data_IF_064696504087
#
_entry.id   IF_064696504087
#
_cell.length_a   1.000
_cell.length_b   1.000
_cell.length_c   1.000
_cell.angle_alpha   90.00
_cell.angle_beta   90.00
_cell.angle_gamma   90.00
#
_symmetry.space_group_name_H-M   'P 1'
#
loop_
_entity.id
_entity.type
_entity.pdbx_description
1 polymer ?
#
# COMPACT_ATOMS: atom_id res chain seq x y z
N UNK A 1 4.27 -17.39 6.80
CA UNK A 1 3.22 -17.55 5.74
C UNK A 1 3.45 -16.22 4.84
N UNK A 2 3.81 -16.85 3.46
CA UNK A 2 4.21 -15.92 2.08
C UNK A 2 2.90 -15.26 1.86
N UNK A 3 2.11 -14.09 2.15
CA UNK A 3 1.18 -13.45 1.32
C UNK A 3 1.43 -13.06 0.01
N UNK A 4 0.50 -12.95 -0.17
CA UNK A 4 0.50 -12.71 -2.04
C UNK A 4 -0.08 -11.35 -2.32
N UNK A 5 0.92 -10.23 -2.59
CA UNK A 5 1.21 -9.03 -2.63
C UNK A 5 0.65 -8.91 -4.68
N UNK A 6 -0.71 -8.12 -4.78
CA UNK A 6 -0.70 -7.93 -6.20
C UNK A 6 -1.28 -6.36 -6.11
N UNK A 7 -0.84 -5.25 -7.32
CA UNK A 7 -1.01 -4.24 -7.58
C UNK A 7 -2.14 -4.61 -8.33
N UNK A 8 -3.41 -3.29 -8.22
CA UNK A 8 -4.56 -3.26 -9.54
C UNK A 8 -4.33 -2.87 -10.90
N UNK A 9 -4.68 -2.99 -11.80
CA UNK A 9 -4.31 -1.84 -12.64
C UNK A 9 -3.93 -0.56 -12.39
N UNK A 10 -4.81 0.27 -11.77
CA UNK A 10 -5.13 1.06 -11.23
C UNK A 10 -3.58 1.93 -10.29
N UNK A 11 -3.47 0.97 -9.44
CA UNK A 11 -2.20 1.04 -8.40
C UNK A 11 -1.23 1.08 -9.36
N UNK A 12 -0.94 0.10 -10.12
CA UNK A 12 0.51 0.08 -11.26
C UNK A 12 0.48 1.16 -11.99
N UNK A 13 -0.49 1.94 -12.45
CA UNK A 13 -0.22 3.30 -13.03
C UNK A 13 0.15 4.36 -11.94
N UNK A 14 -0.01 4.16 -11.26
CA UNK A 14 -0.07 5.12 -10.18
C UNK A 14 1.45 5.04 -9.84
N UNK A 15 2.02 3.78 -9.88
CA UNK A 15 3.09 3.74 -9.03
C UNK A 15 4.07 4.21 -10.54
N UNK A 16 3.77 4.22 -11.65
CA UNK A 16 4.65 4.48 -12.76
C UNK A 16 4.54 6.37 -12.69
N UNK A 17 3.74 7.00 -12.36
CA UNK A 17 3.42 8.23 -12.17
C UNK A 17 4.12 8.80 -10.85
N UNK A 18 4.51 7.91 -9.99
CA UNK A 18 5.75 8.42 -8.78
C UNK A 18 6.74 8.78 -9.06
N UNK A 19 7.41 9.50 -7.87
CA UNK A 19 8.87 9.87 -7.87
C UNK A 19 9.69 8.61 -7.61
N UNK A 20 10.78 8.56 -8.60
CA UNK A 20 11.47 6.98 -8.20
C UNK A 20 12.18 6.71 -6.67
N UNK A 21 12.01 7.56 -5.29
CA UNK A 21 12.61 7.15 -4.11
C UNK A 21 11.44 6.78 -3.90
N UNK A 22 10.01 7.30 -4.15
CA UNK A 22 8.63 6.53 -3.49
C UNK A 22 8.53 4.97 -4.15
N UNK A 23 9.17 4.39 -5.51
CA UNK A 23 9.26 3.45 -5.89
C UNK A 23 10.05 2.89 -5.36
N UNK A 24 11.13 2.85 -4.39
CA UNK A 24 12.10 1.90 -3.32
C UNK A 24 11.38 1.64 -2.43
N UNK A 25 10.89 2.93 -1.54
CA UNK A 25 9.93 2.80 -0.40
C UNK A 25 8.65 1.71 -0.95
N UNK A 26 8.41 1.71 -1.57
CA UNK A 26 6.99 0.65 -1.99
C UNK A 26 7.45 -0.46 -2.04
N UNK A 27 8.91 -1.03 -2.57
CA UNK A 27 9.04 -1.99 -3.18
C UNK A 27 9.63 -2.84 -1.56
N UNK A 28 10.29 -1.77 -0.70
CA UNK A 28 10.58 -2.24 1.10
C UNK A 28 9.01 -2.69 1.63
N UNK A 29 8.28 -1.85 1.21
CA UNK A 29 7.02 -2.24 1.75
C UNK A 29 6.12 -3.57 1.49
N UNK A 30 6.39 -3.80 0.20
CA UNK A 30 5.90 -5.05 -0.58
C UNK A 30 6.61 -6.38 -0.20
N UNK A 31 8.02 -6.16 0.34
CA UNK A 31 8.63 -7.49 0.37
C UNK A 31 8.17 -7.58 2.12
N UNK A 32 7.91 -6.21 2.73
CA UNK A 32 7.21 -6.78 4.61
C UNK A 32 6.06 -6.87 4.40
N UNK A 33 5.08 -6.45 3.61
CA UNK A 33 3.42 -7.12 3.24
C UNK A 33 3.60 -8.66 2.71
N UNK A 34 4.24 -9.40 2.19
CA UNK A 34 5.02 -10.60 1.90
C UNK A 34 5.14 -11.15 3.05
N UNK A 35 5.85 -10.77 4.06
CA UNK A 35 6.59 -11.80 4.41
C UNK A 35 5.61 -11.29 6.49
N UNK A 36 5.31 -10.15 6.41
CA UNK A 36 4.60 -10.50 7.80
C UNK A 36 3.14 -9.96 7.46
N UNK A 37 2.58 -9.68 6.93
CA UNK A 37 1.24 -9.11 5.81
C UNK A 37 0.47 -8.29 6.19
N UNK A 38 -1.04 -8.00 6.52
CA UNK A 38 -1.25 -6.33 5.81
C UNK A 38 -1.17 -5.20 7.32
N UNK A 39 -0.43 -5.74 8.26
CA UNK A 39 0.18 -5.04 8.69
C UNK A 39 1.92 -5.31 9.58
N UNK A 40 2.50 -4.49 8.60
CA UNK A 40 4.21 -4.96 8.63
C UNK A 40 4.44 -4.43 9.80
N UNK A 41 5.37 -4.38 10.69
CA UNK A 41 6.19 -3.56 11.37
C UNK A 41 6.51 -2.25 11.10
N UNK A 42 6.94 -0.83 12.29
CA UNK A 42 7.52 -0.25 11.70
C UNK A 42 6.91 0.55 10.34
N UNK A 43 5.65 -0.07 10.09
CA UNK A 43 4.98 0.92 8.77
C UNK A 43 3.52 1.24 9.37
N UNK A 44 3.56 2.36 9.42
CA UNK A 44 2.32 3.07 9.84
C UNK A 44 1.04 2.75 9.16
N UNK A 45 0.31 1.51 9.24
CA UNK A 45 -0.70 1.00 8.34
C UNK A 45 -1.89 0.84 9.70
N UNK A 46 -2.78 1.52 8.86
CA UNK A 46 -4.19 1.48 9.75
C UNK A 46 -5.42 1.43 8.76
N UNK A 47 -6.73 1.23 9.15
CA UNK A 47 -7.41 0.45 8.73
C UNK A 47 -8.63 1.79 8.18
N UNK A 48 -9.28 2.21 7.24
CA UNK A 48 -9.84 3.24 6.84
C UNK A 48 -11.33 3.00 7.44
N UNK A 49 -11.71 4.17 7.73
CA UNK A 49 -12.96 3.81 8.43
C UNK A 49 -14.15 4.51 7.79
N UNK A 50 -14.92 3.25 7.43
CA UNK A 50 -15.58 2.91 6.72
C UNK A 50 -15.75 2.27 5.56
N UNK A 51 -14.26 1.64 5.23
CA UNK A 51 -13.89 1.09 4.42
C UNK A 51 -13.33 -0.66 4.80
N UNK A 52 -13.13 -1.22 3.90
CA UNK A 52 -12.30 -2.75 4.18
C UNK A 52 -10.67 -2.09 3.93
N UNK A 53 -10.21 -1.27 3.22
CA UNK A 53 -9.09 -1.05 2.86
C UNK A 53 -8.38 -0.52 4.17
N UNK A 54 -6.40 -0.80 4.12
CA UNK A 54 -5.85 -0.23 5.14
C UNK A 54 -5.16 0.55 4.70
N UNK A 55 -4.81 1.91 5.07
CA UNK A 55 -4.17 2.60 4.54
C UNK A 55 -2.42 2.52 4.81
N UNK A 56 -1.41 2.61 4.30
CA UNK A 56 -0.13 2.57 4.70
C UNK A 56 0.77 3.74 4.74
N UNK A 57 1.10 4.10 5.17
CA UNK A 57 2.06 5.55 4.90
C UNK A 57 3.17 5.48 4.96
N UNK A 58 3.64 5.64 3.39
CA UNK A 58 5.08 5.42 2.58
C UNK A 58 6.32 6.68 3.17
N UNK A 59 5.41 7.67 3.23
CA UNK A 59 6.40 8.93 3.71
C UNK A 59 5.20 9.66 4.15
N UNK A 60 5.85 11.37 4.73
CA UNK A 60 4.52 11.92 4.87
C UNK A 60 3.65 12.29 3.85
N UNK A 61 4.02 12.23 2.70
CA UNK A 61 3.13 12.95 1.95
C UNK A 61 2.64 11.61 1.09
N UNK A 62 3.20 10.18 0.61
CA UNK A 62 2.88 9.37 -0.01
C UNK A 62 2.13 8.02 0.91
N UNK A 63 0.88 7.28 0.22
CA UNK A 63 -0.20 6.64 1.02
C UNK A 63 -0.29 5.43 0.12
N UNK A 64 -0.40 4.21 0.26
CA UNK A 64 -0.83 3.39 0.07
C UNK A 64 -1.67 2.21 0.37
N UNK A 65 -2.89 2.36 -0.43
CA UNK A 65 -3.99 1.96 -0.23
C UNK A 65 -3.86 0.05 -0.28
N UNK A 66 -4.65 -0.91 0.44
CA UNK A 66 -4.44 -2.15 0.11
C UNK A 66 -5.77 -2.78 1.24
N UNK A 67 -6.51 -3.55 -0.11
CA UNK A 67 -7.31 -4.63 0.33
C UNK A 67 -7.05 -6.04 1.06
N UNK A 68 -7.18 -6.57 2.19
CA UNK A 68 -6.72 -7.45 2.79
C UNK A 68 -7.73 -8.53 2.13
N UNK A 69 -7.68 -9.62 1.44
CA UNK A 69 -8.50 -10.89 1.08
C UNK A 69 -7.40 -12.32 1.24
N UNK A 70 -7.64 -12.31 2.39
CA UNK A 70 -6.69 -13.35 2.96
C UNK A 70 -6.64 -15.09 1.84
N UNK A 71 -5.56 -15.60 1.61
CA UNK A 71 -4.19 -15.17 1.69
C UNK A 71 -3.13 -13.73 0.79
N UNK A 72 -4.34 -13.31 0.29
CA UNK A 72 -3.77 -12.13 -0.83
C UNK A 72 -4.05 -10.69 -0.33
N UNK A 73 -3.04 -9.81 -0.67
CA UNK A 73 -3.08 -8.37 0.07
C UNK A 73 -3.27 -7.73 -1.81
N UNK A 74 -4.55 -7.17 -1.74
CA UNK A 74 -4.34 -6.23 -3.04
C UNK A 74 -4.01 -4.87 -2.98
N UNK A 75 -3.22 -4.34 -3.69
CA UNK A 75 -3.09 -3.04 -3.74
C UNK A 75 -3.83 -2.24 -4.50
N UNK A 76 -4.74 -1.35 -3.79
CA UNK A 76 -5.54 -0.40 -4.69
C UNK A 76 -5.35 0.91 -5.24
N UNK A 77 -4.49 1.52 -4.38
CA UNK A 77 -4.07 2.42 -4.59
C UNK A 77 -2.79 3.00 -4.39
N UNK A 78 -1.97 4.12 -4.96
CA UNK A 78 -0.47 4.50 -4.44
C UNK A 78 -0.96 5.81 -4.90
N UNK A 79 -0.78 6.57 -3.54
CA UNK A 79 -1.37 7.99 -3.81
C UNK A 79 -0.68 9.20 -2.87
N UNK A 80 -0.76 10.75 -3.47
CA UNK A 80 -0.52 11.44 -2.49
C UNK A 80 -1.70 11.77 -1.68
N UNK A 81 -1.25 12.58 -0.55
CA UNK A 81 -1.94 12.40 1.03
C UNK A 81 -3.25 13.71 0.59
N UNK A 82 -2.76 14.53 -0.40
CA UNK A 82 -4.18 15.37 -0.62
C UNK A 82 -5.21 14.39 -1.29
N UNK A 83 -4.80 13.76 -2.21
CA UNK A 83 -5.89 12.74 -3.28
C UNK A 83 -6.14 11.53 -2.29
N UNK A 84 -5.55 11.10 -1.33
CA UNK A 84 -6.13 9.76 -0.22
C UNK A 84 -7.51 10.24 0.01
N UNK A 85 -8.13 11.18 0.11
CA UNK A 85 -9.52 11.76 1.04
C UNK A 85 -10.39 12.32 0.09
N UNK A 86 -10.48 12.62 -1.16
CA UNK A 86 -11.51 12.72 -1.67
C UNK A 86 -12.05 11.73 -2.73
#
# INVERSE_FOLDING_TARGET
MDWKVTPTKRAAKDLQGIPKKMGLIYRELVDDLECEGPFPFGWDASPLKGSEEVRIKLTREWRVLIQVIKPSIIVVRVVHRKEAYR
#
